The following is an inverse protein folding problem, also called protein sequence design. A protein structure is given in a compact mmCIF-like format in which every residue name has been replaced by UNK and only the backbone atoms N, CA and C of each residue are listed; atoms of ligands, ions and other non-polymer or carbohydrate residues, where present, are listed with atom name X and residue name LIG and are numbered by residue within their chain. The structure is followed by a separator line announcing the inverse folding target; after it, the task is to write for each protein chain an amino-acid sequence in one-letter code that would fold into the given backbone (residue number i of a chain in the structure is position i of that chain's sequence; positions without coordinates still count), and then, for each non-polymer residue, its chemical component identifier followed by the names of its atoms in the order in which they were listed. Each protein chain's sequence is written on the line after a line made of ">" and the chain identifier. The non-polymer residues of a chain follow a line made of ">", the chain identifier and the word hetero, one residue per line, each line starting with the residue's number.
data_IF_710190956696
#
_entry.id   IF_710190956696
#
_cell.length_a   1.000
_cell.length_b   1.000
_cell.length_c   1.000
_cell.angle_alpha   90.00
_cell.angle_beta   90.00
_cell.angle_gamma   90.00
#
_symmetry.space_group_name_H-M   'P 1'
#
loop_
_entity.id
_entity.type
_entity.pdbx_description
1 polymer ?
#
# COMPACT_ATOMS: atom_id res chain seq x y z
N UNK A 1 19.18 -19.12 -8.42
CA UNK A 1 17.90 -19.00 -8.43
C UNK A 1 16.94 -17.93 -7.91
N UNK A 2 16.56 -17.48 -8.95
CA UNK A 2 15.68 -16.23 -8.94
C UNK A 2 14.55 -16.43 -7.94
N UNK A 3 14.82 -16.03 -6.83
CA UNK A 3 13.45 -15.38 -5.73
C UNK A 3 12.33 -14.61 -6.85
N UNK A 4 11.08 -14.76 -7.42
CA UNK A 4 10.21 -13.85 -7.76
C UNK A 4 9.41 -13.06 -6.22
N UNK A 5 10.59 -11.86 -6.52
CA UNK A 5 10.12 -10.98 -5.37
C UNK A 5 9.10 -10.27 -6.01
N UNK A 6 7.90 -11.34 -6.23
CA UNK A 6 6.54 -9.94 -6.21
C UNK A 6 6.84 -9.29 -5.00
N UNK A 7 6.98 -7.88 -5.19
CA UNK A 7 6.91 -7.03 -4.85
C UNK A 7 5.51 -6.98 -4.52
N UNK A 8 4.90 -6.77 -3.23
CA UNK A 8 2.84 -6.28 -3.26
C UNK A 8 3.20 -5.46 -2.83
N UNK A 9 2.02 -4.03 -3.14
CA UNK A 9 1.52 -2.55 -2.52
C UNK A 9 0.73 -3.07 -1.59
N UNK A 10 1.26 -2.96 -0.39
CA UNK A 10 0.68 -2.80 0.69
C UNK A 10 0.17 -1.70 1.24
N UNK A 11 -1.28 -1.77 2.08
CA UNK A 11 -1.75 -0.21 2.66
C UNK A 11 -0.65 -0.48 4.53
N UNK A 12 0.15 0.78 4.36
CA UNK A 12 0.88 0.66 5.75
C UNK A 12 -0.14 1.34 6.45
N UNK A 13 -0.33 2.67 6.34
CA UNK A 13 -1.30 3.29 7.51
C UNK A 13 -2.07 4.66 6.26
N UNK A 14 -3.19 5.07 7.09
CA UNK A 14 -4.39 6.12 6.08
C UNK A 14 -2.96 7.52 7.38
N UNK A 15 -3.10 8.12 6.44
CA UNK A 15 -2.91 9.60 7.01
C UNK A 15 -3.95 10.55 6.45
N UNK A 16 -4.69 11.28 7.14
CA UNK A 16 -5.77 12.30 6.65
C UNK A 16 -6.56 12.02 5.50
N UNK A 17 -6.32 12.51 4.24
CA UNK A 17 -6.59 12.23 2.89
C UNK A 17 -5.73 11.39 2.36
N UNK A 18 -4.83 11.11 2.60
CA UNK A 18 -3.75 9.77 1.93
C UNK A 18 -3.77 9.03 2.26
N UNK A 19 -3.18 8.08 1.56
CA UNK A 19 -2.43 6.39 2.07
C UNK A 19 -0.97 6.86 1.76
N UNK A 20 -0.29 5.71 2.92
CA UNK A 20 0.88 5.22 2.43
C UNK A 20 0.86 3.78 2.10
N UNK A 21 1.26 3.50 0.71
CA UNK A 21 1.46 1.83 0.20
C UNK A 21 3.06 1.69 0.63
N UNK A 22 3.44 0.40 0.88
CA UNK A 22 4.02 -0.13 1.38
C UNK A 22 4.79 -0.62 -0.49
N UNK A 23 5.95 -0.91 -0.98
CA UNK A 23 6.42 -1.69 -1.88
C UNK A 23 7.68 -1.97 -1.89
N UNK A 24 8.06 -3.03 -0.88
CA UNK A 24 8.86 -3.51 -0.55
C UNK A 24 9.97 -2.31 0.53
N UNK A 25 11.25 -1.79 0.33
CA UNK A 25 11.83 -0.92 0.96
C UNK A 25 11.47 0.70 0.07
N UNK A 26 10.14 0.63 -0.57
CA UNK A 26 9.95 1.79 -1.04
C UNK A 26 8.17 2.28 -0.38
N UNK A 27 8.11 3.43 -0.04
CA UNK A 27 7.04 3.95 0.37
C UNK A 27 5.94 5.24 -0.61
N UNK A 28 5.05 5.09 -1.10
CA UNK A 28 4.65 6.24 -1.47
C UNK A 28 3.05 6.84 -1.04
N UNK A 29 2.78 7.62 -1.14
CA UNK A 29 1.69 8.21 -1.02
C UNK A 29 0.45 7.98 -2.27
N UNK A 30 -0.84 7.89 -1.61
CA UNK A 30 -2.26 7.38 -2.68
C UNK A 30 -3.25 7.97 -2.04
N UNK A 31 -4.23 8.70 -3.00
CA UNK A 31 -5.49 9.31 -2.99
C UNK A 31 -6.32 8.48 -1.66
N UNK A 32 -6.38 8.45 -0.93
CA UNK A 32 -7.60 7.47 -0.20
C UNK A 32 -8.91 7.47 -0.68
N UNK A 33 -9.41 8.02 -1.53
CA UNK A 33 -10.79 8.53 -2.16
C UNK A 33 -10.27 7.09 -3.10
N UNK A 34 -10.07 6.68 -3.59
CA UNK A 34 -9.29 5.40 -4.77
C UNK A 34 -9.32 3.92 -4.45
N UNK A 35 -9.59 4.12 -2.90
CA UNK A 35 -9.30 2.98 -2.55
C UNK A 35 -10.90 2.07 -1.53
N UNK A 36 -10.63 0.69 -2.28
CA UNK A 36 -11.95 0.16 -1.57
C UNK A 36 -12.90 1.04 -0.89
N UNK A 37 -13.91 0.87 -0.27
CA UNK A 37 -14.91 1.93 0.90
C UNK A 37 -14.42 0.55 2.06
N UNK A 38 -13.43 -0.20 2.43
CA UNK A 38 -13.32 -1.43 3.43
C UNK A 38 -11.75 -1.67 3.04
N UNK A 39 -11.22 -0.95 2.59
CA UNK A 39 -9.86 -0.95 2.88
C UNK A 39 -9.05 -0.42 4.47
N UNK A 40 -8.00 -1.47 4.36
CA UNK A 40 -7.48 -1.24 6.09
C UNK A 40 -5.73 -1.65 5.66
N UNK A 41 -5.31 -1.17 6.81
CA UNK A 41 -3.65 -1.66 7.04
C UNK A 41 -3.93 -3.15 6.61
N UNK A 42 -2.56 -3.43 5.90
CA UNK A 42 -1.92 -4.78 5.31
C UNK A 42 -3.16 -5.42 4.25
N UNK A 43 -4.00 -4.71 3.52
CA UNK A 43 -4.58 -4.86 2.68
C UNK A 43 -3.48 -4.99 1.46
N UNK A 44 -3.88 -5.60 0.48
CA UNK A 44 -3.14 -5.37 -0.70
C UNK A 44 -3.95 -5.45 -2.52
#
# INVERSE_FOLDING_TARGET
>A
MSKNTHKLCIIDRFEGNWVVIEYGEKFFNFPKELLPKHAKEGDV
#
